data_IF_566349009503
#
_entry.id   IF_566349009503
#
_cell.length_a   1.000
_cell.length_b   1.000
_cell.length_c   1.000
_cell.angle_alpha   90.00
_cell.angle_beta   90.00
_cell.angle_gamma   90.00
#
_symmetry.space_group_name_H-M   'P 1'
#
loop_
_entity.id
_entity.type
_entity.pdbx_description
1 polymer ?
#
# COMPACT_ATOMS: atom_id res chain seq x y z
N UNK A 1 13.64 1.24 -18.62
CA UNK A 1 13.44 0.76 -17.51
C UNK A 1 13.50 1.98 -15.90
N UNK A 2 12.85 1.97 -15.43
CA UNK A 2 12.76 3.36 -14.21
C UNK A 2 13.29 3.15 -13.12
N UNK A 3 13.42 3.80 -12.31
CA UNK A 3 13.76 3.15 -10.84
C UNK A 3 12.94 2.83 -10.35
N UNK A 4 11.36 3.09 -10.27
CA UNK A 4 10.27 3.06 -10.15
C UNK A 4 10.24 1.12 -9.63
N UNK A 5 10.24 0.50 -11.55
CA UNK A 5 9.86 -0.53 -11.56
C UNK A 5 11.32 -1.70 -10.84
N UNK A 6 12.45 -1.34 -10.56
CA UNK A 6 13.19 -2.28 -9.43
C UNK A 6 12.79 -1.90 -8.41
N UNK A 7 12.64 -0.87 -7.82
CA UNK A 7 12.02 -0.47 -6.46
C UNK A 7 10.37 -1.52 -5.98
N UNK A 8 9.91 -1.83 -7.48
CA UNK A 8 8.62 -2.88 -7.03
C UNK A 8 9.16 -4.30 -7.19
N UNK A 9 10.08 -4.51 -8.21
CA UNK A 9 10.94 -6.08 -7.91
C UNK A 9 11.46 -6.40 -6.79
N UNK A 10 11.79 -5.55 -6.06
CA UNK A 10 12.76 -5.59 -4.59
C UNK A 10 11.52 -4.94 -3.71
N UNK A 11 10.74 -5.03 -3.62
CA UNK A 11 9.44 -5.00 -2.63
C UNK A 11 8.59 -6.20 -2.98
N UNK A 12 8.31 -7.20 -4.12
CA UNK A 12 7.92 -8.41 -4.85
C UNK A 12 9.04 -9.39 -4.14
N UNK A 13 10.37 -9.31 -3.76
CA UNK A 13 11.20 -10.72 -2.94
C UNK A 13 10.98 -10.34 -1.46
N UNK A 14 11.03 -9.41 -0.95
CA UNK A 14 10.85 -9.25 0.58
C UNK A 14 9.10 -10.03 0.46
N UNK A 15 8.50 -9.66 0.12
CA UNK A 15 7.45 -10.39 0.12
C UNK A 15 6.85 -11.92 -0.41
N UNK A 16 8.11 -12.31 -1.12
CA UNK A 16 8.33 -13.46 -1.21
C UNK A 16 8.62 -13.96 -0.07
N UNK A 17 9.43 -13.76 0.76
CA UNK A 17 10.51 -14.24 1.74
C UNK A 17 9.70 -13.67 2.94
N UNK A 18 8.70 -12.44 3.11
CA UNK A 18 7.43 -12.25 4.32
C UNK A 18 6.56 -11.75 3.52
N UNK A 19 5.66 -12.75 3.05
CA UNK A 19 4.37 -12.75 2.81
C UNK A 19 3.14 -11.77 3.96
N UNK A 20 3.17 -11.78 5.08
CA UNK A 20 2.47 -10.70 6.19
C UNK A 20 3.59 -9.13 6.36
N UNK A 21 4.61 -9.11 5.82
CA UNK A 21 5.06 -7.98 6.01
C UNK A 21 4.39 -6.51 5.34
N UNK A 22 3.75 -6.04 6.40
CA UNK A 22 2.16 -5.20 6.35
C UNK A 22 3.22 -3.75 5.33
N UNK A 23 4.23 -3.40 6.15
CA UNK A 23 5.27 -1.83 5.73
C UNK A 23 5.84 -2.30 4.22
N UNK A 24 6.06 -3.63 3.68
CA UNK A 24 6.32 -3.65 2.43
C UNK A 24 5.10 -3.95 1.37
N UNK A 25 3.75 -4.43 1.75
CA UNK A 25 2.63 -3.69 1.12
C UNK A 25 2.29 -2.54 1.01
N UNK A 26 2.25 -1.83 2.07
CA UNK A 26 2.11 0.14 1.88
C UNK A 26 2.64 0.39 0.84
N UNK A 27 4.46 0.55 1.38
CA UNK A 27 5.66 0.87 0.31
C UNK A 27 4.94 0.45 -1.31
N UNK A 28 4.63 -0.78 -1.75
CA UNK A 28 4.32 -1.17 -2.76
C UNK A 28 2.85 -1.11 -3.41
N UNK A 29 2.02 -0.65 -2.27
CA UNK A 29 0.38 0.19 -3.15
C UNK A 29 0.90 1.60 -2.86
N UNK A 30 2.26 2.79 -2.29
CA UNK A 30 2.45 3.79 -2.96
C UNK A 30 2.77 3.87 -3.81
N UNK A 31 3.93 3.16 -3.93
CA UNK A 31 4.53 2.74 -5.58
C UNK A 31 3.61 2.35 -6.71
N UNK A 32 3.03 1.83 -6.69
CA UNK A 32 1.74 1.02 -7.71
C UNK A 32 1.12 2.60 -8.56
N UNK A 33 0.51 3.39 -7.44
CA UNK A 33 -0.41 4.65 -7.17
C UNK A 33 0.53 5.18 -8.15
N UNK A 34 2.06 5.88 -7.53
CA UNK A 34 3.07 6.84 -8.64
C UNK A 34 3.00 6.23 -9.97
N UNK A 35 3.08 5.08 -9.75
CA UNK A 35 3.46 4.22 -11.09
C UNK A 35 1.42 4.57 -12.39
N UNK A 36 0.60 5.11 -11.55
CA UNK A 36 -0.72 5.24 -11.99
C UNK A 36 -1.34 3.53 -11.83
N UNK A 37 -0.94 2.67 -11.39
CA UNK A 37 -1.55 1.32 -11.13
C UNK A 37 -2.32 1.72 -9.63
N UNK A 38 -3.55 2.62 -9.83
CA UNK A 38 -4.52 3.05 -8.58
C UNK A 38 -5.33 1.43 -7.73
N UNK A 39 -5.89 0.70 -8.96
CA UNK A 39 -5.98 -0.50 -8.84
C UNK A 39 -5.23 -1.02 -7.56
N UNK A 40 -3.95 -1.82 -8.39
CA UNK A 40 -2.82 -2.45 -7.69
C UNK A 40 -2.55 -1.86 -6.52
N UNK A 41 -2.31 -0.81 -6.40
CA UNK A 41 -2.26 0.03 -5.16
C UNK A 41 -2.65 0.33 -3.92
N UNK A 42 -4.16 -0.23 -4.41
CA UNK A 42 -5.64 0.33 -3.48
C UNK A 42 -5.47 -1.03 -2.93
N UNK A 43 -5.19 -2.37 -3.77
CA UNK A 43 -4.86 -3.56 -3.16
C UNK A 43 -4.26 -4.05 -2.19
N UNK A 44 -2.98 -3.42 -2.45
CA UNK A 44 -1.63 -3.76 -1.83
C UNK A 44 -2.00 -2.83 -0.04
N UNK A 45 -2.58 -1.52 -0.48
CA UNK A 45 -3.15 -1.01 0.76
C UNK A 45 -4.35 -1.57 1.78
N UNK A 46 -4.76 -2.79 1.03
CA UNK A 46 -5.95 -3.50 1.76
C UNK A 46 -4.94 -4.31 2.91
N UNK A 47 -4.44 -4.88 2.04
CA UNK A 47 -3.16 -6.31 2.49
C UNK A 47 -2.02 -5.70 3.44
N UNK A 48 -1.69 -4.54 3.15
CA UNK A 48 -1.22 -3.93 4.29
C UNK A 48 -1.67 -3.90 5.90
N UNK A 49 -2.87 -2.99 5.52
CA UNK A 49 -4.35 -3.37 6.89
C UNK A 49 -4.49 -4.64 8.00
N UNK A 50 -4.62 -5.30 6.61
CA UNK A 50 -5.11 -6.52 7.66
C UNK A 50 -4.10 -7.33 7.96
N UNK A 51 -2.26 -7.62 7.22
CA UNK A 51 -1.64 -7.55 8.08
C UNK A 51 -1.00 -6.58 9.55
N UNK A 52 -1.26 -5.25 9.20
CA UNK A 52 -0.77 -4.56 10.61
C UNK A 52 -1.77 -4.90 11.54
N UNK A 53 -2.87 -5.29 11.16
CA UNK A 53 -3.98 -5.59 12.18
C UNK A 53 -3.58 -7.20 13.08
N UNK A 54 -2.98 -8.15 12.07
CA UNK A 54 -2.51 -9.45 12.40
C UNK A 54 -1.81 -9.25 13.28
N UNK A 55 -0.31 -8.26 13.37
CA UNK A 55 1.42 -8.00 13.31
C UNK A 55 0.65 -7.34 14.86
N UNK A 56 -0.80 -6.96 15.46
CA UNK A 56 -0.83 -6.00 16.23
C UNK A 56 0.25 -4.74 16.09
N UNK A 57 0.48 -4.27 15.07
CA UNK A 57 0.85 -3.06 14.81
C UNK A 57 -0.36 -1.70 14.22
N UNK A 58 -0.67 -1.39 15.78
CA UNK A 58 -2.07 -0.66 15.67
C UNK A 58 -1.75 0.77 14.72
N UNK A 59 -0.70 1.85 15.12
CA UNK A 59 0.18 2.62 13.91
C UNK A 59 -0.15 3.02 13.01
N UNK A 60 0.21 1.21 12.34
CA UNK A 60 0.40 1.24 11.23
C UNK A 60 -0.66 1.00 10.51
N UNK A 61 -1.73 0.34 10.84
CA UNK A 61 -3.27 -0.24 10.70
C UNK A 61 -3.81 1.33 10.64
N UNK A 62 -3.90 2.27 11.54
CA UNK A 62 -4.73 3.29 11.53
C UNK A 62 -3.67 4.16 10.49
N UNK A 63 -2.73 4.24 10.44
CA UNK A 63 -2.38 5.26 8.89
C UNK A 63 -2.86 4.94 7.54
N UNK A 64 -2.52 3.06 7.73
CA UNK A 64 -2.90 2.43 5.80
C UNK A 64 -4.70 2.65 5.96
N UNK A 65 -5.10 2.94 7.24
CA UNK A 65 -6.72 3.26 6.76
C UNK A 65 -7.30 4.71 6.98
N UNK A 66 -6.57 5.57 6.93
CA UNK A 66 -6.14 7.22 6.41
C UNK A 66 -5.98 7.18 5.23
N UNK A 67 -4.81 6.22 4.38
CA UNK A 67 -4.77 6.76 3.21
C UNK A 67 -6.52 6.05 2.80
N UNK A 68 -6.38 4.87 2.82
CA UNK A 68 -7.39 3.93 2.07
C UNK A 68 -8.54 4.80 2.00
N UNK A 69 -9.33 5.60 2.98
CA UNK A 69 -10.27 6.88 2.78
C UNK A 69 -10.07 7.69 1.97
N UNK A 70 -8.38 8.50 2.01
CA UNK A 70 -8.75 9.84 1.55
C UNK A 70 -8.24 9.33 -0.16
N UNK A 71 -8.26 8.04 -0.30
CA UNK A 71 -7.92 7.39 -1.78
C UNK A 71 -9.08 7.00 -2.23
N UNK A 72 -10.06 6.56 -1.30
CA UNK A 72 -11.51 6.18 -1.70
C UNK A 72 -12.67 7.52 -2.07
N UNK A 73 -12.16 8.40 -1.14
CA UNK A 73 -12.91 9.82 -1.04
C UNK A 73 -12.71 10.31 -2.49
N UNK A 74 -13.95 10.78 -3.08
CA UNK A 74 -13.84 11.53 -4.26
C UNK A 74 -13.45 12.96 -3.74
N UNK A 75 -12.77 13.34 -4.03
CA UNK A 75 -12.27 15.07 -3.70
C UNK A 75 -14.04 15.49 -4.09
N UNK A 76 -14.54 15.68 -3.54
CA UNK A 76 -15.80 16.48 -3.10
C UNK A 76 -15.54 17.87 -3.27
N UNK A 77 -16.18 17.86 -5.10
CA UNK A 77 -15.82 19.12 -5.78
C UNK A 77 -16.69 20.03 -4.82
N UNK A 78 -16.46 21.11 -4.09
CA UNK A 78 -16.94 21.95 -3.60
C UNK A 78 -17.93 22.78 -4.70
N UNK A 79 -18.94 22.65 -4.87
CA UNK A 79 -19.77 23.63 -5.80
C UNK A 79 -20.31 24.76 -5.01
#
# INVERSE_FOLDING_TARGET
MGPLNDALADLNQVLALDPVHARTYLKRGLLRRSLGDQGGGMADLQQAADCAQAQGEQHLHHYILTLLNEWQSPVISMG
#
